data_IF_855154765059
#
_entry.id   IF_855154765059
#
_cell.length_a   1.000
_cell.length_b   1.000
_cell.length_c   1.000
_cell.angle_alpha   90.00
_cell.angle_beta   90.00
_cell.angle_gamma   90.00
#
_symmetry.space_group_name_H-M   'P 1'
#
loop_
_entity.id
_entity.type
_entity.pdbx_description
1 polymer ?
#
# COMPACT_ATOMS: atom_id res chain seq x y z
N UNK A 1 24.69 -3.68 -13.86
CA UNK A 1 24.27 -2.32 -12.38
C UNK A 1 23.24 -2.80 -11.84
N UNK A 2 22.62 -3.95 -11.08
CA UNK A 2 21.41 -3.62 -10.08
C UNK A 2 20.82 -2.71 -9.30
N UNK A 3 20.25 -1.81 -9.72
CA UNK A 3 19.46 -0.06 -9.02
C UNK A 3 18.38 -1.16 -8.48
N UNK A 4 19.00 -1.70 -7.26
CA UNK A 4 17.50 -1.92 -6.30
C UNK A 4 16.63 -1.18 -6.49
N UNK A 5 15.76 -1.61 -6.53
CA UNK A 5 14.21 -1.16 -6.01
C UNK A 5 13.65 -0.48 -5.20
N UNK A 6 13.80 0.63 -4.56
CA UNK A 6 13.85 0.94 -3.31
C UNK A 6 11.98 1.51 -3.23
N UNK A 7 12.29 1.37 -4.08
CA UNK A 7 10.13 1.80 -4.37
C UNK A 7 9.30 0.93 -3.11
N UNK A 8 10.20 -0.40 -2.93
CA UNK A 8 9.03 -1.05 -1.84
C UNK A 8 9.31 0.04 -0.61
N UNK A 9 10.40 0.56 -0.41
CA UNK A 9 10.56 1.07 1.14
C UNK A 9 9.84 2.52 1.62
N UNK A 10 9.11 2.94 2.30
CA UNK A 10 8.51 3.75 2.40
C UNK A 10 9.47 4.84 2.74
N UNK A 11 9.19 6.20 1.85
CA UNK A 11 9.84 7.10 2.43
C UNK A 11 9.74 8.47 3.39
N UNK A 12 10.27 7.91 4.45
CA UNK A 12 10.16 8.48 5.93
C UNK A 12 10.08 9.85 5.72
N UNK A 13 10.60 10.87 4.34
CA UNK A 13 10.47 12.14 4.99
C UNK A 13 9.29 12.24 4.37
N UNK A 14 8.56 11.79 3.01
CA UNK A 14 7.26 11.81 2.56
C UNK A 14 6.27 11.65 3.88
N UNK A 15 6.67 10.64 4.87
CA UNK A 15 5.76 10.69 5.96
C UNK A 15 5.65 11.61 6.73
N UNK A 16 6.19 12.84 7.22
CA UNK A 16 6.67 13.63 7.51
C UNK A 16 6.34 15.07 7.05
N UNK A 17 6.04 14.80 5.78
CA UNK A 17 5.45 16.21 4.70
C UNK A 17 6.99 16.96 4.36
N UNK A 18 7.93 16.67 4.19
CA UNK A 18 9.82 16.68 4.25
C UNK A 18 10.17 16.27 3.12
N UNK A 19 9.67 15.42 2.00
CA UNK A 19 9.93 14.71 0.70
C UNK A 19 9.99 16.12 -0.44
N UNK A 20 11.38 16.27 -0.62
CA UNK A 20 11.72 17.32 -1.36
C UNK A 20 11.21 16.92 -3.39
N UNK A 21 11.68 15.34 -2.95
CA UNK A 21 12.05 14.48 -3.78
C UNK A 21 10.79 14.05 -4.94
N UNK A 22 9.53 14.20 -4.47
CA UNK A 22 8.63 14.38 -5.48
C UNK A 22 8.52 12.89 -5.77
N UNK A 23 8.29 12.87 -7.21
CA UNK A 23 8.14 11.83 -7.98
C UNK A 23 9.22 10.91 -8.58
N UNK A 24 10.21 11.77 -8.08
CA UNK A 24 11.83 11.24 -8.56
C UNK A 24 12.18 10.40 -7.11
N UNK A 25 11.70 9.90 -5.89
CA UNK A 25 12.21 9.74 -4.95
C UNK A 25 12.78 8.31 -5.02
N UNK A 26 13.55 7.84 -4.39
CA UNK A 26 14.13 6.41 -4.77
C UNK A 26 13.30 5.39 -3.76
N UNK A 27 12.36 6.25 -2.73
CA UNK A 27 11.70 5.57 -2.02
C UNK A 27 10.08 5.68 -1.76
N UNK A 28 9.09 4.42 -1.78
CA UNK A 28 7.87 4.73 -2.16
C UNK A 28 7.55 5.95 -1.13
N UNK A 29 6.47 7.01 -1.95
CA UNK A 29 5.41 7.72 -1.75
C UNK A 29 4.24 7.13 -1.66
N UNK A 30 4.00 6.16 -1.48
CA UNK A 30 2.73 5.66 -1.18
C UNK A 30 2.51 5.49 -0.22
N UNK A 31 1.35 6.24 1.10
CA UNK A 31 1.12 6.76 2.04
C UNK A 31 0.40 5.03 1.95
N UNK A 32 0.69 4.08 3.24
CA UNK A 32 0.97 3.53 3.80
C UNK A 32 -0.26 3.70 5.00
N UNK A 33 -1.58 4.40 4.59
CA UNK A 33 -2.86 4.73 5.20
C UNK A 33 -2.85 3.37 6.46
N UNK A 34 -3.19 3.23 7.21
CA UNK A 34 -3.59 1.71 7.73
C UNK A 34 -4.93 1.39 7.34
N UNK A 35 -5.08 0.86 6.44
CA UNK A 35 -6.52 0.53 5.69
C UNK A 35 -5.70 0.15 4.17
N UNK A 36 -4.96 1.04 3.29
CA UNK A 36 -4.65 1.12 2.32
C UNK A 36 -3.67 0.11 1.42
N UNK A 37 -2.91 -0.68 2.58
CA UNK A 37 -1.94 -1.67 2.26
C UNK A 37 -2.66 -3.07 1.94
N UNK A 38 -3.82 -3.30 2.09
CA UNK A 38 -4.26 -4.32 2.17
C UNK A 38 -5.42 -4.55 0.22
N UNK A 39 -4.55 -5.08 -0.56
CA UNK A 39 -5.00 -5.48 -1.60
C UNK A 39 -6.11 -5.72 -1.49
N UNK A 40 -6.94 -5.26 -2.53
CA UNK A 40 -8.95 -5.47 -2.24
C UNK A 40 -8.76 -6.83 -2.09
N UNK A 41 -9.61 -7.90 -1.43
CA UNK A 41 -10.10 -8.92 -1.55
C UNK A 41 -10.49 -9.43 -2.27
N UNK A 42 -10.08 -9.60 -3.38
CA UNK A 42 -10.57 -10.72 -4.90
C UNK A 42 -11.48 -11.67 -4.57
N UNK A 43 -11.45 -12.13 -3.56
CA UNK A 43 -12.80 -13.08 -2.67
C UNK A 43 -14.12 -12.35 -2.33
N UNK A 44 -13.44 -11.45 -1.69
CA UNK A 44 -14.84 -10.50 -1.21
C UNK A 44 -15.67 -9.73 -2.18
N UNK A 45 -15.00 -9.63 -3.38
CA UNK A 45 -15.68 -9.02 -4.74
C UNK A 45 -16.28 -10.22 -5.44
N UNK A 46 -15.48 -11.45 -5.36
CA UNK A 46 -16.56 -12.02 -5.70
C UNK A 46 -17.24 -13.06 -4.82
N UNK A 47 -17.86 -12.42 -3.88
CA UNK A 47 -18.66 -13.15 -2.78
C UNK A 47 -18.22 -14.27 -2.16
N UNK A 48 -16.70 -14.92 -2.20
CA UNK A 48 -16.47 -15.85 -1.83
C UNK A 48 -15.48 -16.10 -0.74
N UNK A 49 -15.21 -14.80 0.21
CA UNK A 49 -14.31 -14.49 0.84
C UNK A 49 -14.59 -15.23 2.54
N UNK A 50 -13.80 -16.47 2.72
CA UNK A 50 -14.40 -17.21 4.02
C UNK A 50 -13.98 -16.73 5.37
N UNK A 51 -12.91 -15.63 5.29
CA UNK A 51 -12.38 -14.89 6.00
C UNK A 51 -13.13 -13.32 6.97
N UNK A 52 -14.62 -13.15 6.06
CA UNK A 52 -15.06 -12.25 6.83
C UNK A 52 -14.43 -10.99 7.03
N UNK A 53 -14.70 -10.47 8.08
CA UNK A 53 -14.29 -9.01 8.62
C UNK A 53 -13.07 -9.67 9.05
N UNK A 54 -12.46 -10.59 9.63
CA UNK A 54 -11.26 -10.98 9.81
C UNK A 54 -10.04 -11.23 8.69
N UNK A 55 -10.71 -10.95 7.47
CA UNK A 55 -9.61 -10.80 6.68
C UNK A 55 -8.38 -9.75 6.15
N UNK A 56 -7.56 -10.70 6.03
CA UNK A 56 -6.17 -9.93 5.67
C UNK A 56 -6.20 -8.64 4.80
N UNK A 57 -7.34 -8.87 3.93
CA UNK A 57 -7.08 -8.06 2.77
C UNK A 57 -7.87 -7.23 2.95
N UNK A 58 -9.09 -5.86 2.13
CA UNK A 58 -9.46 -4.90 2.19
C UNK A 58 -11.00 -5.82 1.59
N UNK A 59 -12.30 -5.10 2.56
CA UNK A 59 -13.64 -5.85 2.27
C UNK A 59 -14.40 -4.61 2.14
N UNK A 60 -14.04 -3.98 0.53
CA UNK A 60 -14.77 -2.59 0.53
C UNK A 60 -16.10 -2.53 -0.08
N UNK A 61 -16.87 -2.24 0.94
CA UNK A 61 -18.56 -2.42 -0.07
C UNK A 61 -18.34 -0.97 -0.90
N UNK A 62 -19.24 -1.01 -1.96
CA UNK A 62 -19.52 0.19 -2.60
C UNK A 62 -20.27 1.32 -1.87
#
# INVERSE_FOLDING_TARGET
>A
STAKDLSHVPCKFFKVGSCTAGSSCPFSHQVLEPGQAKEVCAWFVKGNCKFGHKCALAHILP
#
